data_IF_195779911264
#
_entry.id   IF_195779911264
#
_cell.length_a   1.000
_cell.length_b   1.000
_cell.length_c   1.000
_cell.angle_alpha   90.00
_cell.angle_beta   90.00
_cell.angle_gamma   90.00
#
_symmetry.space_group_name_H-M   'P 1'
#
loop_
_entity.id
_entity.type
_entity.pdbx_description
1 polymer ?
#
# COMPACT_ATOMS: atom_id res chain seq x y z
N UNK A 1 6.88 -7.39 -10.31
CA UNK A 1 7.57 -5.72 -10.24
C UNK A 1 8.15 -5.99 -9.47
N UNK A 2 9.47 -5.43 -9.48
CA UNK A 2 10.81 -5.82 -8.43
C UNK A 2 10.11 -3.72 -7.82
N UNK A 3 10.87 -3.66 -6.47
CA UNK A 3 10.15 -2.45 -6.08
C UNK A 3 11.50 -1.68 -6.05
N UNK A 4 12.07 -1.60 -7.59
CA UNK A 4 13.25 -0.80 -8.07
C UNK A 4 12.96 0.84 -7.70
N UNK A 5 11.78 1.12 -7.93
CA UNK A 5 11.79 2.28 -7.48
C UNK A 5 11.59 2.87 -6.14
N UNK A 6 11.02 1.80 -5.22
CA UNK A 6 10.61 2.47 -4.10
C UNK A 6 11.92 2.71 -3.04
N UNK A 7 11.54 3.66 -1.98
CA UNK A 7 12.94 3.79 -1.40
C UNK A 7 13.27 2.75 -0.25
N UNK A 8 11.74 2.46 0.40
CA UNK A 8 11.73 1.39 1.38
C UNK A 8 11.13 0.37 1.42
N UNK A 9 11.20 -0.78 2.53
CA UNK A 9 10.06 -1.68 2.48
C UNK A 9 10.64 -2.17 4.06
N UNK A 10 9.52 -1.80 4.40
CA UNK A 10 8.24 -2.29 6.19
C UNK A 10 8.35 -3.70 6.29
N UNK A 11 8.86 -4.69 7.36
CA UNK A 11 8.06 -5.63 7.13
C UNK A 11 7.39 -5.91 8.16
N UNK A 12 6.15 -6.67 8.51
CA UNK A 12 5.75 -7.01 9.47
C UNK A 12 6.45 -8.52 9.46
N UNK A 13 6.62 -8.66 11.08
CA UNK A 13 7.33 -9.76 11.54
C UNK A 13 6.64 -10.76 12.53
N UNK A 14 6.19 -12.19 12.76
CA UNK A 14 5.58 -12.46 13.25
C UNK A 14 6.59 -12.54 15.14
N UNK A 15 6.17 -13.48 16.00
CA UNK A 15 7.02 -13.38 17.34
C UNK A 15 8.04 -14.50 17.29
N UNK A 16 8.36 -15.13 15.78
CA UNK A 16 9.61 -15.79 15.82
C UNK A 16 9.91 -14.94 14.47
N UNK A 17 10.16 -13.91 14.37
CA UNK A 17 10.73 -12.68 14.06
C UNK A 17 10.26 -12.88 12.11
N UNK A 18 9.61 -14.21 12.02
CA UNK A 18 9.16 -14.39 10.18
C UNK A 18 8.40 -13.38 9.21
N UNK A 19 8.53 -13.26 8.53
CA UNK A 19 7.76 -12.12 8.12
C UNK A 19 6.61 -12.42 7.17
N UNK A 20 5.16 -11.88 7.87
CA UNK A 20 4.01 -11.95 7.41
C UNK A 20 3.67 -10.83 6.10
N UNK A 21 4.30 -9.98 6.13
CA UNK A 21 3.75 -9.21 4.67
C UNK A 21 5.14 -7.82 5.24
N UNK A 22 4.69 -6.90 3.72
CA UNK A 22 5.49 -6.02 3.49
C UNK A 22 4.56 -4.66 2.99
N UNK A 23 5.26 -3.20 3.26
CA UNK A 23 4.94 -2.23 2.95
C UNK A 23 6.12 -1.51 2.13
N UNK A 24 5.87 -0.98 0.53
CA UNK A 24 6.96 -0.52 -0.25
C UNK A 24 6.23 1.31 -0.01
N UNK A 25 7.32 2.06 0.30
CA UNK A 25 6.81 3.18 0.33
C UNK A 25 7.82 4.22 -0.81
N UNK A 26 7.82 5.21 -0.97
CA UNK A 26 8.40 6.04 -2.04
C UNK A 26 7.88 7.55 -1.47
N UNK A 27 8.96 8.26 -1.01
CA UNK A 27 9.30 9.59 -1.14
C UNK A 27 8.97 10.66 -2.56
N UNK A 28 7.81 11.02 -2.70
CA UNK A 28 7.62 11.63 -3.90
C UNK A 28 7.76 12.96 -3.99
N UNK A 29 8.57 13.77 -2.87
CA UNK A 29 8.58 14.97 -2.94
C UNK A 29 7.23 15.64 -2.20
N UNK A 30 7.36 17.10 -1.70
CA UNK A 30 6.60 18.26 -1.82
C UNK A 30 6.11 17.85 -0.21
N UNK A 31 6.47 17.25 0.81
CA UNK A 31 6.11 16.49 1.78
C UNK A 31 5.24 15.19 1.41
N UNK A 32 5.15 14.75 0.71
CA UNK A 32 4.19 13.37 0.51
C UNK A 32 5.13 12.26 0.06
N UNK A 33 4.78 10.81 0.71
CA UNK A 33 4.96 9.85 0.49
C UNK A 33 3.67 8.69 -0.58
N UNK A 34 4.01 7.81 -1.45
CA UNK A 34 3.29 6.54 -1.89
C UNK A 34 3.74 5.59 -1.26
N UNK A 35 2.84 4.51 -1.02
CA UNK A 35 2.66 3.40 -1.10
C UNK A 35 2.93 2.90 -2.16
N UNK A 36 3.83 1.64 -2.64
CA UNK A 36 3.97 1.18 -3.72
C UNK A 36 3.23 -0.13 -3.44
N UNK A 37 3.71 -1.36 -3.03
CA UNK A 37 2.50 -2.41 -2.47
C UNK A 37 2.20 -2.30 -1.06
N UNK A 38 1.49 -3.23 -0.98
CA UNK A 38 1.30 -3.80 0.42
C UNK A 38 -0.01 -4.59 0.42
N UNK A 39 1.36 -6.19 1.11
CA UNK A 39 0.77 -7.46 0.76
C UNK A 39 0.63 -7.89 1.85
N UNK A 40 -0.23 -8.82 2.93
CA UNK A 40 0.59 -9.65 3.46
C UNK A 40 0.82 -10.84 2.98
N UNK A 41 1.74 -11.88 3.40
CA UNK A 41 2.16 -12.99 2.80
C UNK A 41 0.97 -14.63 2.71
N UNK A 42 1.25 -15.38 1.43
CA UNK A 42 0.29 -16.26 1.63
C UNK A 42 0.22 -17.14 2.64
N UNK A 43 -0.87 -17.61 3.43
CA UNK A 43 -1.28 -17.76 4.94
C UNK A 43 -1.37 -17.30 5.92
N UNK A 44 -0.80 -15.68 5.93
CA UNK A 44 -0.83 -14.91 6.83
C UNK A 44 -2.39 -13.80 7.35
N UNK A 45 -3.16 -14.44 6.23
CA UNK A 45 -4.54 -13.37 6.26
C UNK A 45 -5.50 -13.80 7.37
N UNK A 46 -6.17 -11.99 7.73
CA UNK A 46 -6.74 -12.56 8.67
C UNK A 46 -6.65 -12.21 10.09
N UNK A 47 -4.77 -11.76 10.26
CA UNK A 47 -4.65 -11.51 11.39
C UNK A 47 -4.08 -10.69 11.92
N UNK A 48 -4.78 -9.30 11.11
CA UNK A 48 -4.33 -7.75 10.69
C UNK A 48 -3.59 -6.92 10.59
N UNK A 49 -2.52 -8.43 9.62
CA UNK A 49 -1.14 -7.77 9.01
C UNK A 49 -1.50 -6.40 8.55
N UNK A 50 -2.63 -5.97 7.75
CA UNK A 50 -2.60 -4.92 6.18
C UNK A 50 -3.02 -3.87 7.77
N UNK A 51 -3.47 -3.75 8.50
CA UNK A 51 -3.29 -2.81 9.62
C UNK A 51 -1.85 -2.07 10.74
N UNK A 52 -1.52 -3.21 10.99
CA UNK A 52 0.08 -2.93 11.32
C UNK A 52 0.77 -2.72 10.11
N UNK A 53 0.67 -2.86 8.68
CA UNK A 53 1.22 -2.37 7.75
C UNK A 53 1.23 -0.74 7.36
N UNK A 54 -0.05 -0.66 7.73
CA UNK A 54 -0.41 0.74 7.37
C UNK A 54 -0.17 1.58 8.59
N UNK A 55 0.03 1.14 9.54
CA UNK A 55 0.31 1.87 10.68
C UNK A 55 2.12 2.04 10.71
N UNK A 56 2.57 1.13 10.68
CA UNK A 56 4.00 1.60 9.92
C UNK A 56 4.46 2.50 9.01
N UNK A 57 3.67 2.72 8.03
CA UNK A 57 3.51 3.72 6.75
C UNK A 57 3.33 4.66 7.09
N UNK A 58 2.23 5.11 8.27
CA UNK A 58 2.28 6.41 8.54
C UNK A 58 2.98 6.71 9.86
N UNK A 59 3.77 6.01 10.75
CA UNK A 59 4.45 6.16 11.80
C UNK A 59 6.24 6.79 10.51
N UNK A 60 6.61 6.11 9.72
CA UNK A 60 7.23 6.36 9.00
C UNK A 60 7.39 7.99 8.55
N UNK A 61 6.16 7.94 7.94
CA UNK A 61 6.01 9.31 7.12
C UNK A 61 5.72 10.45 7.94
N UNK A 62 5.06 10.27 9.52
CA UNK A 62 5.73 11.22 10.89
C UNK A 62 7.10 11.19 10.85
N UNK A 63 7.87 10.25 10.86
CA UNK A 63 9.24 10.69 11.42
C UNK A 63 9.83 10.91 10.03
N UNK A 64 9.04 11.46 9.38
CA UNK A 64 10.24 11.67 8.18
C UNK A 64 9.63 13.39 7.78
N UNK A 65 8.32 13.15 8.73
CA UNK A 65 7.67 14.67 8.81
C UNK A 65 6.82 15.08 7.26
N UNK A 66 6.59 13.93 6.69
CA UNK A 66 5.88 14.27 5.37
C UNK A 66 4.13 14.67 6.40
N UNK A 67 3.59 15.39 5.32
CA UNK A 67 1.99 15.40 5.60
C UNK A 67 0.89 14.35 4.84
N UNK A 68 1.37 13.52 3.71
CA UNK A 68 0.65 13.23 3.24
C UNK A 68 1.11 11.68 2.75
N UNK A 69 0.41 10.92 2.95
CA UNK A 69 0.51 9.37 2.21
C UNK A 69 -0.39 9.04 1.46
N UNK A 70 -0.11 8.38 0.07
CA UNK A 70 -0.36 8.28 -1.09
C UNK A 70 -0.48 6.42 -1.05
N UNK A 71 -1.76 5.94 -1.89
CA UNK A 71 -2.06 4.88 -2.11
C UNK A 71 -2.79 4.52 -3.57
N UNK A 72 -2.61 3.71 -4.34
CA UNK A 72 -3.59 3.45 -5.38
C UNK A 72 -3.79 1.96 -5.33
N UNK A 73 -5.62 1.55 -5.87
CA UNK A 73 -5.99 0.56 -5.55
C UNK A 73 -7.31 0.48 -6.70
N UNK A 74 -7.38 -0.74 -6.72
CA UNK A 74 -8.65 -1.07 -7.49
C UNK A 74 -10.13 -0.58 -7.11
N UNK A 75 -11.23 0.04 -7.55
CA UNK A 75 -12.29 0.27 -7.30
C UNK A 75 -13.02 -0.72 -6.73
N UNK A 76 -12.61 -1.73 -7.70
CA UNK A 76 -13.33 -2.95 -6.99
C UNK A 76 -12.55 -4.14 -5.71
N UNK A 77 -11.45 -3.32 -5.25
CA UNK A 77 -10.80 -4.10 -4.24
C UNK A 77 -11.68 -3.50 -2.95
N UNK A 78 -12.58 -4.06 -2.76
CA UNK A 78 -13.37 -3.57 -1.83
C UNK A 78 -12.47 -3.56 -0.19
N UNK A 79 -11.92 -4.73 0.18
CA UNK A 79 -11.23 -5.18 1.17
C UNK A 79 -10.03 -3.81 1.41
N UNK A 80 -9.23 -3.75 0.28
CA UNK A 80 -7.97 -2.59 0.37
C UNK A 80 -8.82 -0.99 0.45
N UNK A 81 -9.84 -0.94 0.08
CA UNK A 81 -10.62 0.45 0.56
C UNK A 81 -11.16 0.67 2.10
N UNK A 82 -11.69 -0.93 2.09
CA UNK A 82 -12.19 -0.45 4.16
C UNK A 82 -11.08 -0.91 5.12
N UNK A 83 -9.53 -1.13 4.53
CA UNK A 83 -8.56 -1.00 5.22
C UNK A 83 -8.02 0.64 5.28
N UNK A 84 -7.69 1.05 3.96
CA UNK A 84 -7.23 2.28 3.66
C UNK A 84 -8.43 3.51 4.58
N UNK A 85 -9.64 3.25 4.47
CA UNK A 85 -10.57 4.36 5.23
C UNK A 85 -10.55 4.17 6.41
N UNK A 86 -10.12 2.84 7.23
CA UNK A 86 -10.38 2.86 8.56
C UNK A 86 -9.03 3.33 9.38
N UNK A 87 -8.09 3.64 8.17
CA UNK A 87 -6.68 4.55 8.58
C UNK A 87 -6.40 5.70 8.41
N UNK A 88 -7.77 6.51 8.15
CA UNK A 88 -8.25 8.03 7.88
C UNK A 88 -7.53 8.24 6.63
N UNK A 89 -7.90 7.07 5.21
CA UNK A 89 -7.51 7.29 4.06
C UNK A 89 -8.69 8.00 3.31
N UNK A 90 -8.75 8.91 2.34
CA UNK A 90 -9.91 9.57 1.85
C UNK A 90 -9.68 8.98 0.41
N UNK A 91 -10.70 9.18 -0.24
CA UNK A 91 -10.46 9.12 -2.17
C UNK A 91 -9.96 10.71 -2.18
N UNK A 92 -8.95 10.62 -3.21
CA UNK A 92 -8.45 11.65 -3.28
C UNK A 92 -8.11 11.94 -5.16
N UNK A 93 -8.71 10.69 -5.84
CA UNK A 93 -8.58 10.81 -7.26
C UNK A 93 -8.97 9.42 -7.70
N UNK A 94 -9.71 9.04 -8.71
CA UNK A 94 -9.88 8.44 -9.66
C UNK A 94 -9.36 8.29 -11.00
N UNK A 95 -9.03 6.94 -10.98
CA UNK A 95 -8.34 6.73 -12.81
C UNK A 95 -8.97 5.70 -13.32
N UNK A 96 -9.38 5.65 -14.62
CA UNK A 96 -9.62 5.24 -15.27
C UNK A 96 -8.74 4.29 -16.55
N UNK A 97 -8.26 3.25 -16.28
CA UNK A 97 -7.36 2.17 -17.17
C UNK A 97 -8.04 1.10 -17.93
N UNK A 98 -8.34 1.67 -19.47
CA UNK A 98 -8.99 0.78 -20.21
C UNK A 98 -8.18 -0.02 -20.75
N UNK A 99 -7.86 -1.82 -20.17
CA UNK A 99 -6.91 -2.54 -20.65
C UNK A 99 -7.93 -2.82 -22.01
N UNK A 100 -7.24 -3.01 -23.57
CA UNK A 100 -7.75 -4.02 -24.47
C UNK A 100 -7.81 -5.25 -24.03
N UNK A 101 -9.72 -5.93 -24.03
CA UNK A 101 -9.57 -7.47 -24.18
C UNK A 101 -9.11 -7.99 -25.28
N UNK A 102 -8.48 -9.32 -25.14
CA UNK A 102 -7.92 -10.18 -26.45
C UNK A 102 -9.24 -10.24 -27.64
N UNK A 103 -10.55 -9.75 -27.50
CA UNK A 103 -11.42 -9.57 -28.36
C UNK A 103 -11.44 -8.30 -28.92
N UNK A 104 -10.86 -7.32 -28.69
CA UNK A 104 -10.59 -5.96 -29.86
C UNK A 104 -9.81 -5.80 -30.84
N UNK A 105 -10.34 -5.99 -32.07
CA UNK A 105 -9.87 -5.48 -33.40
C UNK A 105 -8.43 -4.38 -33.54
N UNK A 106 -7.90 -4.43 -34.12
CA UNK A 106 -7.29 -3.16 -34.53
C UNK A 106 -7.59 -2.23 -35.55
#
# INVERSE_FOLDING_TARGET
MLGTFDHLCLLALDDHGQPEGFVSLRDIGSGEARIGLLAAFPGAGGRGIGARLMAAAIGWCQQQQLQRLRVATQISNSAALRLYQRHGAVIDSTAYWLYRGSHDSI
#
